data_IF_644255722298
#
_entry.id   IF_644255722298
#
_cell.length_a   1.000
_cell.length_b   1.000
_cell.length_c   1.000
_cell.angle_alpha   90.00
_cell.angle_beta   90.00
_cell.angle_gamma   90.00
#
_symmetry.space_group_name_H-M   'P 1'
#
loop_
_entity.id
_entity.type
_entity.pdbx_description
1 polymer ?
#
# COMPACT_ATOMS: atom_id res chain seq x y z
N UNK A 1 -27.68 24.64 0.94
CA UNK A 1 -26.67 25.98 0.91
C UNK A 1 -25.01 25.07 0.96
N UNK A 2 -25.09 24.28 -0.78
CA UNK A 2 -23.44 23.76 -0.34
C UNK A 2 -21.83 24.91 -0.27
N UNK A 3 -21.79 24.77 0.64
CA UNK A 3 -20.10 25.07 1.04
C UNK A 3 -19.41 24.62 -0.06
N UNK A 4 -18.77 25.94 -0.67
CA UNK A 4 -17.54 25.61 -1.80
C UNK A 4 -16.48 25.28 -1.59
N UNK A 5 -15.54 23.89 -1.80
CA UNK A 5 -14.65 23.16 -1.47
C UNK A 5 -13.44 23.76 -1.41
N UNK A 6 -13.44 25.37 -2.21
CA UNK A 6 -12.56 26.47 -1.77
C UNK A 6 -11.57 26.65 -0.56
N UNK A 7 -10.74 25.48 -0.06
CA UNK A 7 -10.07 26.14 0.84
C UNK A 7 -10.32 25.64 2.08
N UNK A 8 -10.89 24.22 2.25
CA UNK A 8 -10.69 23.25 3.93
C UNK A 8 -9.31 23.62 4.63
N UNK A 9 -9.10 24.08 5.45
CA UNK A 9 -7.42 24.03 6.45
C UNK A 9 -6.94 22.21 5.87
N UNK A 10 -7.30 21.20 5.70
CA UNK A 10 -6.91 20.36 5.52
C UNK A 10 -6.86 19.53 4.21
N UNK A 11 -7.05 20.96 3.10
CA UNK A 11 -6.89 20.42 1.56
C UNK A 11 -5.17 20.06 1.09
N UNK A 12 -4.26 20.66 1.83
CA UNK A 12 -3.19 20.15 2.13
C UNK A 12 -2.41 18.81 2.41
N UNK A 13 -3.49 18.10 3.10
CA UNK A 13 -3.55 16.93 3.61
C UNK A 13 -4.71 15.95 2.81
N UNK A 14 -5.14 16.23 1.62
CA UNK A 14 -5.94 15.36 0.80
C UNK A 14 -7.31 16.09 1.28
N UNK A 15 -7.83 16.83 1.87
CA UNK A 15 -8.73 17.08 1.81
C UNK A 15 -10.15 16.90 0.44
N UNK A 16 -11.03 16.66 0.41
CA UNK A 16 -12.00 16.47 -0.60
C UNK A 16 -13.07 16.42 -0.32
N UNK A 17 -14.42 16.76 -1.22
CA UNK A 17 -15.83 16.88 -0.85
C UNK A 17 -16.00 15.05 -0.67
N UNK A 18 -15.73 14.53 -1.22
CA UNK A 18 -15.65 12.97 -0.81
C UNK A 18 -15.40 12.44 0.92
N UNK A 19 -14.63 13.03 1.25
CA UNK A 19 -14.26 13.22 3.25
C UNK A 19 -14.79 13.75 3.46
N UNK A 20 -15.52 15.19 3.08
CA UNK A 20 -16.24 16.21 4.09
C UNK A 20 -17.88 14.81 3.98
N UNK A 21 -18.25 14.63 2.51
CA UNK A 21 -19.69 13.73 2.43
C UNK A 21 -19.38 12.59 3.93
N UNK A 22 -18.55 11.77 3.96
CA UNK A 22 -18.18 10.91 4.48
C UNK A 22 -18.37 10.89 6.25
N UNK A 23 -17.71 12.20 6.36
CA UNK A 23 -17.10 12.97 7.53
C UNK A 23 -18.73 13.60 8.06
N UNK A 24 -19.68 14.26 7.10
CA UNK A 24 -20.85 15.06 7.75
C UNK A 24 -21.96 14.78 8.38
N UNK A 25 -21.94 13.25 8.82
CA UNK A 25 -22.48 12.33 9.93
C UNK A 25 -22.41 12.67 11.24
N UNK A 26 -21.06 13.08 11.19
CA UNK A 26 -20.30 13.06 12.92
C UNK A 26 -20.31 14.71 13.23
N UNK A 27 -20.42 15.55 11.71
CA UNK A 27 -20.18 16.73 12.37
C UNK A 27 -21.74 17.33 13.44
N UNK A 28 -22.36 16.68 13.66
CA UNK A 28 -23.85 16.87 14.89
C UNK A 28 -23.01 16.40 16.03
N UNK A 29 -21.89 15.60 16.64
CA UNK A 29 -21.65 15.05 17.23
C UNK A 29 -20.57 16.11 18.12
N UNK A 30 -19.97 17.33 17.07
CA UNK A 30 -18.75 18.29 17.67
C UNK A 30 -17.74 17.56 17.37
N UNK A 31 -17.61 16.64 16.81
CA UNK A 31 -16.38 15.82 16.60
C UNK A 31 -15.54 16.74 15.28
N UNK A 32 -14.60 16.46 14.97
CA UNK A 32 -13.53 17.43 14.19
C UNK A 32 -13.28 16.17 13.15
N UNK A 33 -12.74 16.67 12.08
CA UNK A 33 -11.89 16.20 10.89
C UNK A 33 -11.19 16.05 11.37
N UNK A 34 -10.67 14.53 11.23
CA UNK A 34 -7.94 14.69 11.23
C UNK A 34 -7.96 13.71 9.87
N UNK A 35 -6.81 13.22 9.77
CA UNK A 35 -5.94 12.68 9.40
C UNK A 35 -5.27 11.97 9.91
N UNK A 36 -4.59 10.56 9.91
CA UNK A 36 -3.75 10.19 10.48
C UNK A 36 -2.11 10.19 10.70
N UNK A 37 -1.76 10.89 10.33
CA UNK A 37 0.15 11.13 10.61
C UNK A 37 1.22 10.28 10.75
N UNK A 38 0.98 9.25 11.83
CA UNK A 38 1.16 7.98 12.52
C UNK A 38 0.66 7.56 13.29
N UNK A 39 0.79 6.05 13.53
CA UNK A 39 0.31 5.33 14.87
C UNK A 39 1.36 5.06 15.44
N UNK A 40 1.24 4.99 16.87
CA UNK A 40 2.25 4.46 18.06
C UNK A 40 1.11 3.72 18.82
N UNK A 41 2.38 2.78 19.85
CA UNK A 41 1.09 1.65 20.66
C UNK A 41 0.04 2.87 21.39
N UNK A 42 -1.39 2.54 20.78
CA UNK A 42 -2.46 2.81 21.81
C UNK A 42 -2.95 4.29 21.16
N UNK A 43 -2.37 5.24 20.98
CA UNK A 43 -2.46 6.21 20.19
C UNK A 43 -2.19 6.53 18.66
N UNK A 44 -2.40 8.00 18.13
CA UNK A 44 -2.22 8.21 16.81
C UNK A 44 -1.65 9.78 16.96
N UNK A 45 -0.60 10.24 15.94
CA UNK A 45 -0.10 11.53 15.88
C UNK A 45 -1.39 11.42 14.40
N UNK A 46 -1.87 12.74 14.55
CA UNK A 46 -3.55 13.36 14.00
C UNK A 46 -2.99 14.64 13.63
N UNK A 47 -3.00 14.75 12.08
CA UNK A 47 -3.42 16.60 11.66
C UNK A 47 -4.99 16.62 11.82
N UNK A 48 -5.31 17.99 12.05
CA UNK A 48 -6.85 18.39 12.32
C UNK A 48 -6.54 20.03 12.36
N UNK A 49 -8.07 20.45 12.73
CA UNK A 49 -8.25 21.70 12.61
C UNK A 49 -8.61 22.32 14.23
N UNK A 50 -7.80 23.53 14.62
CA UNK A 50 -8.11 24.18 15.44
C UNK A 50 -9.27 24.86 16.25
N UNK A 51 -9.79 25.39 16.79
CA UNK A 51 -10.93 25.89 16.91
C UNK A 51 -10.68 27.72 16.38
N UNK A 52 -9.38 28.03 15.95
CA UNK A 52 -9.16 29.51 15.15
C UNK A 52 -9.45 29.13 13.68
N UNK A 53 -9.53 27.73 13.44
CA UNK A 53 -9.13 27.33 11.86
C UNK A 53 -7.46 27.18 11.92
N UNK A 54 -6.62 26.88 12.37
CA UNK A 54 -5.55 26.77 12.05
C UNK A 54 -5.38 25.20 11.90
N UNK A 55 -4.41 24.73 11.37
CA UNK A 55 -4.24 23.50 10.99
C UNK A 55 -2.80 22.88 12.35
N UNK A 56 -2.79 22.12 13.23
CA UNK A 56 -2.49 21.39 14.28
C UNK A 56 -2.13 20.00 14.29
N UNK A 57 -1.03 19.39 14.69
CA UNK A 57 -0.85 17.71 14.77
C UNK A 57 -0.96 17.96 16.36
N UNK A 58 -1.96 16.96 16.88
CA UNK A 58 -1.73 16.48 18.23
C UNK A 58 -1.94 14.81 18.44
N UNK A 59 -1.62 14.56 19.68
CA UNK A 59 -1.58 13.18 19.95
C UNK A 59 -2.93 12.45 20.52
N UNK A 60 -3.83 11.43 19.93
CA UNK A 60 -5.24 11.27 20.19
C UNK A 60 -4.79 9.67 21.09
N UNK A 61 -5.91 9.31 21.76
CA UNK A 61 -5.66 7.88 21.61
C UNK A 61 -6.85 7.03 21.06
N UNK A 62 -6.99 5.98 20.86
CA UNK A 62 -7.42 5.32 20.16
C UNK A 62 -8.40 3.89 20.55
N UNK A 63 -8.62 3.63 21.28
CA UNK A 63 -9.21 2.65 22.93
C UNK A 63 -10.57 3.26 21.53
N UNK A 64 -11.44 3.68 21.14
CA UNK A 64 -12.86 3.42 20.90
C UNK A 64 -12.71 2.78 19.55
N UNK A 65 -11.38 2.83 18.93
CA UNK A 65 -11.54 2.18 17.46
C UNK A 65 -10.45 1.36 17.75
N UNK A 66 -9.92 0.78 18.92
CA UNK A 66 -8.97 -0.20 18.87
C UNK A 66 -9.90 -1.69 18.30
N UNK A 67 -9.45 -2.30 17.39
CA UNK A 67 -9.97 -3.63 16.78
C UNK A 67 -8.74 -4.34 17.33
N UNK A 68 -9.20 -5.79 17.54
CA UNK A 68 -8.49 -7.20 17.53
C UNK A 68 -7.61 -7.85 16.60
N UNK A 69 -9.06 -7.08 15.65
CA UNK A 69 -8.55 -7.32 13.82
C UNK A 69 -7.81 -6.65 12.99
N UNK A 70 -6.17 -6.26 13.22
CA UNK A 70 -5.46 -5.78 12.66
C UNK A 70 -5.91 -5.47 11.66
N UNK A 71 -6.98 -5.46 10.40
CA UNK A 71 -7.15 -5.40 9.48
C UNK A 71 -8.09 -3.50 9.49
N UNK A 72 -8.91 -3.85 10.63
CA UNK A 72 -9.82 -2.67 11.39
C UNK A 72 -8.92 -1.97 12.16
N UNK A 73 -8.02 -1.71 12.56
CA UNK A 73 -7.09 -0.61 13.68
C UNK A 73 -6.25 0.28 12.29
N UNK A 74 -6.82 1.35 13.19
CA UNK A 74 -5.70 2.55 12.87
C UNK A 74 -4.62 2.44 12.49
N UNK A 75 -4.52 3.22 11.01
CA UNK A 75 -2.99 3.26 10.05
C UNK A 75 -3.08 4.44 9.56
N UNK A 76 -2.38 4.87 9.41
CA UNK A 76 -1.40 5.88 8.77
C UNK A 76 -1.72 6.26 7.48
N UNK A 77 -2.59 7.15 7.45
CA UNK A 77 -3.33 8.03 5.88
C UNK A 77 -4.95 7.72 6.43
N UNK A 78 -5.58 7.45 7.43
CA UNK A 78 -6.74 7.06 8.11
C UNK A 78 -7.33 8.54 8.07
N UNK A 79 -8.65 8.55 7.77
CA UNK A 79 -9.16 9.80 8.49
C UNK A 79 -10.02 9.41 9.25
N UNK A 80 -10.26 10.45 10.18
CA UNK A 80 -10.99 10.42 11.59
C UNK A 80 -11.96 10.94 12.04
N UNK A 81 -13.09 10.78 12.75
CA UNK A 81 -13.40 12.11 13.39
C UNK A 81 -13.23 11.66 14.83
N UNK A 82 -12.45 12.93 15.18
CA UNK A 82 -11.99 13.10 16.84
C UNK A 82 -12.41 13.95 17.23
N UNK A 83 -12.44 13.39 18.42
CA UNK A 83 -13.27 14.34 20.12
C UNK A 83 -12.18 14.74 20.63
N UNK A 84 -12.20 16.39 20.19
CA UNK A 84 -10.83 17.39 20.32
C UNK A 84 -10.85 17.68 21.44
N UNK A 85 -12.19 17.62 22.35
CA UNK A 85 -11.79 17.92 24.09
C UNK A 85 -11.23 16.76 24.65
N UNK A 86 -11.48 15.55 24.53
CA UNK A 86 -11.22 14.10 25.13
C UNK A 86 -9.69 14.19 24.78
N UNK A 87 -9.13 13.87 22.89
CA UNK A 87 -8.06 13.85 22.43
C UNK A 87 -8.64 11.87 22.75
N UNK A 88 -9.66 11.41 21.37
CA UNK A 88 -9.65 10.34 21.22
C UNK A 88 -10.56 10.18 20.24
N UNK A 89 -9.68 9.21 19.12
CA UNK A 89 -10.16 9.16 17.91
C UNK A 89 -11.65 8.07 18.56
N UNK A 90 -13.00 8.81 17.73
CA UNK A 90 -14.35 8.01 17.55
C UNK A 90 -14.40 7.35 16.72
N UNK A 91 -13.89 7.44 15.08
CA UNK A 91 -15.02 7.16 14.36
C UNK A 91 -13.28 6.82 12.93
N UNK A 92 -13.26 5.82 12.79
CA UNK A 92 -12.14 5.42 11.31
C UNK A 92 -13.23 5.63 10.42
N UNK A 93 -13.12 6.66 9.26
CA UNK A 93 -14.24 6.44 7.90
C UNK A 93 -13.69 5.94 7.13
N UNK A 94 -14.25 5.49 6.21
CA UNK A 94 -14.77 4.15 5.66
C UNK A 94 -13.26 4.31 4.47
N UNK A 95 -12.48 2.96 4.30
CA UNK A 95 -11.21 3.27 3.81
C UNK A 95 -11.34 3.49 1.99
N UNK A 96 -10.80 3.28 1.30
CA UNK A 96 -11.04 3.45 0.24
C UNK A 96 -9.83 2.80 -0.50
N UNK A 97 -8.68 2.65 -0.10
CA UNK A 97 -7.09 1.56 -0.61
C UNK A 97 -6.66 1.24 0.38
N UNK A 98 -5.89 0.21 0.41
CA UNK A 98 -4.88 -0.28 1.50
C UNK A 98 -3.48 -0.50 0.79
N UNK A 99 -2.05 -0.82 1.59
CA UNK A 99 -1.51 -1.13 1.40
C UNK A 99 -1.65 -2.46 2.67
N UNK A 100 -2.41 -3.43 2.03
CA UNK A 100 -2.07 -5.07 3.28
C UNK A 100 -0.83 -5.94 3.43
N UNK A 101 0.05 -5.78 4.61
CA UNK A 101 1.54 -6.93 3.89
C UNK A 101 0.68 -8.35 5.10
N UNK A 102 1.02 -9.12 4.84
CA UNK A 102 0.87 -10.44 5.68
C UNK A 102 2.15 -10.41 6.89
N UNK A 103 1.67 -10.78 8.11
CA UNK A 103 2.80 -9.96 8.76
C UNK A 103 3.02 -12.05 9.01
N UNK A 104 4.75 -12.43 9.04
CA UNK A 104 5.57 -13.17 9.40
C UNK A 104 5.29 -13.51 10.77
N UNK A 105 4.56 -13.42 11.41
CA UNK A 105 4.37 -13.97 12.83
C UNK A 105 3.78 -15.33 13.10
N UNK A 106 3.52 -15.92 14.48
CA UNK A 106 2.46 -17.01 14.67
C UNK A 106 1.29 -16.54 14.50
N UNK A 107 0.84 -15.70 13.65
CA UNK A 107 -0.58 -15.21 13.36
C UNK A 107 -0.29 -14.26 11.81
N UNK A 108 -1.09 -15.74 11.32
CA UNK A 108 -1.28 -14.74 9.30
C UNK A 108 -2.03 -13.66 9.51
N UNK A 109 -2.27 -12.79 10.22
CA UNK A 109 -3.40 -11.65 10.57
C UNK A 109 -2.98 -10.46 9.34
N UNK A 110 -3.67 -10.18 8.34
CA UNK A 110 -3.04 -8.79 7.50
C UNK A 110 -2.92 -7.84 8.09
N UNK A 111 -1.91 -7.09 8.28
CA UNK A 111 -2.10 -5.69 8.79
C UNK A 111 -1.59 -4.65 7.85
N UNK A 112 -2.90 -4.16 8.21
CA UNK A 112 -2.73 -2.48 6.87
C UNK A 112 -1.80 -1.57 7.16
N UNK A 113 -0.71 -1.17 6.07
CA UNK A 113 0.67 -0.68 6.43
C UNK A 113 0.15 1.09 5.98
N UNK A 114 -0.81 1.13 5.06
CA UNK A 114 -1.15 2.48 4.83
C UNK A 114 -2.31 2.37 4.09
N UNK A 115 -2.96 3.48 4.40
CA UNK A 115 -4.68 3.45 4.01
C UNK A 115 -5.29 4.51 3.27
N UNK A 116 -5.89 5.10 2.25
CA UNK A 116 -6.16 6.19 1.34
C UNK A 116 -4.99 6.35 0.38
N UNK A 117 -4.32 5.79 -0.49
CA UNK A 117 -3.32 5.77 -1.22
C UNK A 117 -4.28 5.70 -2.49
N UNK A 118 -3.59 7.30 -3.02
CA UNK A 118 -4.04 6.99 -4.70
C UNK A 118 -3.29 7.12 -5.38
N UNK A 119 -1.98 7.48 -5.17
CA UNK A 119 -0.68 6.54 -5.80
C UNK A 119 0.28 6.13 -5.64
N UNK A 120 1.00 4.82 -5.88
CA UNK A 120 2.03 3.95 -5.82
C UNK A 120 3.15 4.42 -6.50
N UNK A 121 4.09 4.89 -6.15
CA UNK A 121 5.46 5.77 -6.65
C UNK A 121 6.48 3.91 -6.86
N UNK A 122 6.46 3.02 -7.23
CA UNK A 122 7.30 2.68 -7.62
C UNK A 122 8.85 2.69 -8.23
N UNK A 123 10.12 2.56 -7.07
CA UNK A 123 11.09 3.60 -7.08
C UNK A 123 12.06 1.98 -7.51
N UNK A 124 12.85 2.33 -8.60
CA UNK A 124 13.69 1.12 -9.16
C UNK A 124 14.93 1.91 -9.66
N UNK A 125 15.63 1.40 -9.34
CA UNK A 125 17.61 2.07 -9.40
C UNK A 125 17.85 1.46 -10.60
N UNK A 126 18.56 2.97 -11.18
CA UNK A 126 19.59 2.51 -12.46
C UNK A 126 20.63 2.24 -12.01
N UNK A 127 20.79 2.31 -10.91
CA UNK A 127 22.45 2.00 -10.47
C UNK A 127 22.82 1.13 -10.40
N UNK A 128 21.58 -0.32 -11.09
CA UNK A 128 21.65 -2.04 -11.20
C UNK A 128 21.15 -1.70 -12.18
N UNK A 129 20.97 -3.48 -12.41
CA UNK A 129 20.69 -4.33 -13.90
C UNK A 129 19.13 -3.86 -13.49
N UNK A 130 18.22 -4.04 -14.79
CA UNK A 130 16.68 -3.70 -14.31
C UNK A 130 16.21 -4.65 -14.43
N UNK A 131 15.76 -5.73 -13.17
CA UNK A 131 14.88 -6.14 -13.28
C UNK A 131 13.29 -6.22 -13.35
N UNK A 132 12.65 -6.25 -14.12
CA UNK A 132 11.41 -6.08 -14.92
C UNK A 132 10.89 -6.75 -13.96
N UNK A 133 11.09 -8.56 -13.14
CA UNK A 133 10.45 -9.07 -12.71
C UNK A 133 9.96 -9.10 -11.36
N UNK A 134 11.18 -7.98 -11.20
CA UNK A 134 10.72 -7.16 -9.88
C UNK A 134 9.85 -5.74 -9.99
N UNK A 135 9.72 -5.42 -11.01
CA UNK A 135 8.56 -4.41 -11.49
C UNK A 135 7.45 -4.83 -11.32
N UNK A 136 7.35 -6.00 -12.10
CA UNK A 136 6.06 -6.84 -12.20
C UNK A 136 5.36 -6.55 -11.06
N UNK A 137 6.13 -7.51 -10.20
CA UNK A 137 6.02 -8.09 -8.42
C UNK A 137 5.50 -6.46 -8.12
N UNK A 138 5.69 -5.51 -7.89
CA UNK A 138 5.70 -4.27 -7.74
C UNK A 138 4.20 -3.64 -8.19
N UNK A 139 4.03 -4.06 -9.29
CA UNK A 139 3.08 -3.26 -9.81
C UNK A 139 1.59 -4.19 -9.49
N UNK A 140 1.98 -5.61 -9.10
CA UNK A 140 0.79 -6.19 -8.43
C UNK A 140 0.41 -6.05 -7.18
N UNK A 141 1.44 -5.64 -6.06
CA UNK A 141 0.94 -4.52 -4.95
C UNK A 141 0.52 -3.33 -5.31
N UNK A 142 0.61 -2.81 -6.09
CA UNK A 142 0.20 -1.30 -6.10
C UNK A 142 -0.66 -1.40 -6.87
N UNK A 143 -1.58 -2.20 -7.60
CA UNK A 143 -2.89 -2.41 -8.02
C UNK A 143 -3.77 -2.74 -7.14
N UNK A 144 -3.15 -4.22 -6.12
CA UNK A 144 -3.74 -4.71 -5.42
C UNK A 144 -4.33 -3.68 -3.70
N UNK A 145 -2.97 -2.69 -3.74
CA UNK A 145 -3.72 -1.78 -2.93
C UNK A 145 -4.25 -0.76 -3.10
N UNK A 146 -5.19 -0.91 -4.46
CA UNK A 146 -6.10 -0.23 -5.27
C UNK A 146 -5.68 1.59 -5.64
N UNK A 147 -4.07 1.65 -5.45
CA UNK A 147 -3.54 2.98 -5.72
C UNK A 147 -3.17 2.82 -7.10
N UNK A 148 -2.98 3.97 -7.85
CA UNK A 148 -2.39 4.01 -9.24
C UNK A 148 -0.77 3.85 -9.45
N UNK A 149 -0.32 3.15 -9.77
CA UNK A 149 0.93 2.87 -10.01
C UNK A 149 1.71 3.87 -11.04
N UNK A 150 3.08 4.23 -10.66
CA UNK A 150 3.95 5.02 -10.81
C UNK A 150 5.36 4.55 -11.26
N UNK A 151 5.56 3.54 -11.85
CA UNK A 151 6.80 3.71 -11.68
C UNK A 151 7.79 4.83 -11.77
N UNK A 152 8.94 4.92 -11.19
CA UNK A 152 10.31 5.52 -10.97
C UNK A 152 11.36 5.24 -11.27
N UNK A 153 12.08 5.03 -12.48
CA UNK A 153 13.54 4.97 -12.51
C UNK A 153 14.26 6.04 -12.12
N UNK A 154 14.86 5.78 -10.67
CA UNK A 154 15.72 6.82 -10.03
C UNK A 154 17.33 6.47 -10.74
N UNK A 155 17.61 7.69 -10.35
CA UNK A 155 19.01 7.89 -10.46
C UNK A 155 19.55 7.51 -12.20
N UNK A 156 18.60 8.12 -12.71
CA UNK A 156 19.00 7.78 -14.37
C UNK A 156 20.22 9.07 -14.50
N UNK A 157 20.49 9.77 -13.87
CA UNK A 157 22.04 10.41 -13.93
C UNK A 157 23.34 9.53 -13.77
N UNK A 158 23.04 7.94 -13.83
CA UNK A 158 23.54 6.85 -13.76
C UNK A 158 23.78 6.22 -15.38
N UNK A 159 22.58 7.12 -15.84
CA UNK A 159 22.55 6.41 -17.63
C UNK A 159 22.48 7.83 -18.37
N UNK A 160 24.02 8.25 -18.34
CA UNK A 160 23.95 9.73 -19.03
C UNK A 160 23.64 9.80 -20.70
N UNK A 161 23.44 8.32 -21.46
CA UNK A 161 23.11 8.53 -22.84
C UNK A 161 21.31 8.40 -22.95
N UNK A 162 20.81 9.53 -23.44
CA UNK A 162 19.85 9.35 -23.62
C UNK A 162 19.12 8.56 -24.38
N UNK A 163 20.01 7.93 -25.10
CA UNK A 163 19.15 6.49 -26.47
C UNK A 163 19.24 5.31 -25.22
N UNK A 164 20.31 5.20 -24.75
CA UNK A 164 20.04 3.27 -23.66
C UNK A 164 19.20 3.96 -22.43
N UNK A 165 18.75 5.37 -22.15
CA UNK A 165 17.80 5.77 -21.32
C UNK A 165 16.57 5.61 -22.14
N UNK A 166 16.25 6.01 -22.82
CA UNK A 166 14.85 5.21 -23.65
C UNK A 166 14.70 4.50 -24.13
N UNK A 167 14.84 3.68 -24.16
CA UNK A 167 15.21 1.74 -24.08
C UNK A 167 14.43 1.89 -22.88
N UNK A 168 15.72 2.01 -21.66
CA UNK A 168 15.43 1.23 -20.44
C UNK A 168 13.94 1.80 -19.69
N UNK A 169 13.18 3.14 -20.46
CA UNK A 169 12.27 3.55 -20.30
C UNK A 169 11.08 2.68 -21.04
N UNK A 170 11.23 2.64 -22.14
CA UNK A 170 10.33 1.60 -23.05
C UNK A 170 10.36 -0.01 -23.11
N UNK A 171 11.49 -0.31 -22.33
CA UNK A 171 11.32 -1.59 -21.81
C UNK A 171 10.51 -1.89 -20.54
N UNK A 172 10.76 -0.84 -19.66
CA UNK A 172 9.77 -0.84 -18.43
C UNK A 172 8.39 -0.94 -18.42
N UNK A 173 8.03 0.26 -20.07
CA UNK A 173 6.74 0.71 -20.04
C UNK A 173 5.97 -0.85 -20.78
N UNK A 174 6.45 -1.34 -21.54
CA UNK A 174 5.87 -2.59 -21.98
C UNK A 174 6.20 -3.58 -20.78
N UNK A 175 6.41 -4.18 -19.62
CA UNK A 175 6.63 -5.03 -18.15
C UNK A 175 5.71 -4.18 -17.78
N UNK A 176 4.86 -2.61 -17.90
CA UNK A 176 3.86 -2.17 -16.99
C UNK A 176 2.82 -1.67 -17.42
N UNK A 177 2.30 -2.38 -17.95
CA UNK A 177 0.59 -1.73 -19.11
C UNK A 177 -0.35 -1.26 -18.07
N UNK A 178 -0.88 -0.33 -18.31
CA UNK A 178 -1.78 1.08 -17.24
C UNK A 178 -0.89 1.48 -16.22
N UNK A 179 0.58 0.98 -16.33
CA UNK A 179 1.40 2.22 -15.12
C UNK A 179 2.52 3.31 -16.19
N UNK A 180 2.31 4.68 -15.94
CA UNK A 180 3.01 5.38 -16.16
C UNK A 180 4.88 5.37 -15.83
N UNK A 181 5.77 5.28 -16.69
CA UNK A 181 6.99 5.15 -16.09
C UNK A 181 7.65 6.42 -16.11
N UNK A 182 9.04 6.68 -15.59
CA UNK A 182 9.39 8.23 -15.74
C UNK A 182 10.69 7.86 -14.75
N UNK A 183 11.87 8.40 -16.14
CA UNK A 183 13.09 8.56 -15.72
C UNK A 183 13.63 9.93 -14.60
N UNK A 184 13.80 9.80 -13.56
CA UNK A 184 14.32 10.79 -12.58
C UNK A 184 15.59 10.62 -12.28
N UNK A 185 16.20 11.73 -11.54
CA UNK A 185 17.35 11.98 -10.83
C UNK A 185 17.27 12.95 -9.93
N UNK A 186 16.62 12.83 -8.90
CA UNK A 186 17.11 13.79 -7.01
C UNK A 186 17.98 14.16 -7.11
N UNK A 187 19.45 13.72 -7.58
CA UNK A 187 20.64 14.08 -7.48
C UNK A 187 20.74 15.64 -8.70
N UNK A 188 20.58 15.58 -9.99
CA UNK A 188 20.40 16.61 -10.67
C UNK A 188 19.22 17.51 -11.20
N UNK A 189 18.44 17.04 -10.55
CA UNK A 189 16.96 17.44 -10.64
C UNK A 189 16.16 17.01 -11.83
N UNK A 190 16.26 16.04 -12.83
CA UNK A 190 16.16 15.69 -13.56
C UNK A 190 14.79 15.05 -13.48
N UNK A 191 13.57 15.58 -14.35
CA UNK A 191 12.76 14.90 -14.45
C UNK A 191 11.73 14.67 -13.27
N UNK A 192 12.31 15.56 -12.15
CA UNK A 192 11.05 15.56 -11.05
C UNK A 192 10.10 16.41 -11.23
N UNK A 193 10.04 17.66 -11.82
CA UNK A 193 9.04 18.32 -12.39
C UNK A 193 7.88 18.14 -12.55
N UNK A 194 8.29 16.83 -13.50
CA UNK A 194 7.49 16.12 -14.32
C UNK A 194 6.68 15.15 -13.32
N UNK A 195 7.77 14.52 -12.49
CA UNK A 195 7.28 13.74 -11.75
C UNK A 195 6.04 14.11 -10.91
N UNK A 196 6.60 15.44 -9.97
CA UNK A 196 5.74 16.22 -8.73
C UNK A 196 4.39 17.03 -9.41
N UNK A 197 4.29 17.01 -11.13
CA UNK A 197 3.08 17.43 -11.54
C UNK A 197 2.31 16.31 -12.04
N UNK A 198 2.61 14.86 -11.31
CA UNK A 198 1.68 13.71 -11.46
C UNK A 198 1.54 14.00 -10.39
N UNK A 199 1.62 14.01 -9.12
CA UNK A 199 1.63 13.97 -7.71
C UNK A 199 0.02 14.92 -7.28
N UNK A 200 -1.04 13.71 -6.85
CA UNK A 200 -1.82 14.51 -6.18
C UNK A 200 -2.22 13.48 -5.31
N UNK A 201 -3.43 14.17 -4.35
CA UNK A 201 -4.15 13.10 -3.19
C UNK A 201 -2.54 12.72 -2.66
N UNK A 202 -2.51 11.48 -2.32
CA UNK A 202 -1.89 10.44 -1.40
C UNK A 202 -0.90 9.24 -1.70
N UNK A 203 0.12 10.02 -2.02
CA UNK A 203 1.22 9.05 -2.96
C UNK A 203 1.93 7.83 -1.65
N UNK A 204 1.92 6.79 -2.25
CA UNK A 204 3.31 5.81 -1.09
C UNK A 204 4.45 5.30 -2.24
N UNK A 205 5.48 5.13 -1.01
CA UNK A 205 6.59 4.91 -1.61
C UNK A 205 6.95 3.52 -1.36
N UNK A 206 7.23 2.73 -2.95
CA UNK A 206 7.25 1.09 -2.79
C UNK A 206 8.74 0.77 -3.34
N UNK A 207 9.45 -0.17 -3.38
CA UNK A 207 10.71 -0.79 -4.20
C UNK A 207 12.12 -0.94 -3.10
N UNK A 208 12.91 -1.43 -3.65
CA UNK A 208 13.89 -2.51 -2.32
C UNK A 208 14.89 -1.23 -1.52
N UNK A 209 15.45 -1.91 -1.08
CA UNK A 209 16.67 -0.79 -0.20
C UNK A 209 17.45 -0.35 -1.48
N UNK A 210 18.44 0.59 -0.64
CA UNK A 210 18.62 1.42 -1.79
C UNK A 210 18.27 1.83 -3.46
N UNK A 211 17.11 1.85 -3.84
CA UNK A 211 16.21 1.80 -4.90
C UNK A 211 16.16 3.47 -4.98
N UNK A 212 16.77 4.35 -3.56
CA UNK A 212 16.58 5.93 -3.72
C UNK A 212 15.25 6.33 -3.43
N UNK A 213 14.40 6.16 -2.92
CA UNK A 213 13.25 6.30 -2.34
C UNK A 213 13.48 7.31 -1.15
N UNK A 214 14.20 7.34 -0.46
CA UNK A 214 14.02 8.42 0.86
C UNK A 214 14.80 9.73 0.34
N UNK A 215 15.95 9.38 -0.84
CA UNK A 215 16.01 10.47 -1.30
C UNK A 215 15.34 11.51 -2.21
N UNK A 216 13.84 10.48 -3.23
CA UNK A 216 12.79 11.00 -3.75
C UNK A 216 12.17 11.51 -2.44
N UNK A 217 11.81 10.93 -1.65
CA UNK A 217 10.71 11.63 -0.51
C UNK A 217 11.64 13.21 -0.60
N UNK A 218 12.70 13.59 -0.27
CA UNK A 218 13.23 14.24 0.52
C UNK A 218 13.34 15.13 -1.03
N UNK A 219 13.47 15.23 -2.49
CA UNK A 219 13.04 16.06 -3.35
C UNK A 219 11.71 16.33 -3.61
N UNK A 220 11.31 15.16 -3.54
CA UNK A 220 9.17 15.55 -3.50
C UNK A 220 9.05 16.60 -2.71
N UNK A 221 9.33 16.46 -0.93
CA UNK A 221 8.92 17.01 -0.23
C UNK A 221 9.57 18.59 -0.12
N UNK A 222 10.65 19.07 -0.98
CA UNK A 222 11.27 20.28 -0.53
C UNK A 222 12.10 20.39 0.61
N UNK A 223 12.44 19.32 1.25
CA UNK A 223 13.04 19.32 2.58
C UNK A 223 14.22 18.47 2.56
N UNK A 224 14.76 18.76 3.62
CA UNK A 224 16.38 17.91 4.34
C UNK A 224 15.43 17.08 5.14
N UNK A 225 13.85 17.07 5.34
CA UNK A 225 13.47 16.30 5.64
C UNK A 225 13.84 14.68 6.41
N UNK A 226 14.37 14.47 5.46
CA UNK A 226 15.32 12.91 5.84
C UNK A 226 17.07 13.43 6.09
N UNK A 227 17.00 13.28 7.21
CA UNK A 227 18.75 13.49 6.91
C UNK A 227 18.88 11.85 6.47
N UNK A 228 19.76 12.00 5.06
CA UNK A 228 20.12 11.11 4.83
C UNK A 228 21.32 10.24 5.18
N UNK A 229 21.10 9.52 6.94
CA UNK A 229 22.36 8.54 7.23
C UNK A 229 22.87 7.94 5.91
N UNK A 230 24.01 8.31 5.13
CA UNK A 230 24.61 7.48 4.23
C UNK A 230 25.46 6.56 5.56
N UNK A 231 25.31 5.30 4.82
CA UNK A 231 26.06 4.27 6.01
C UNK A 231 25.43 4.26 7.45
N UNK A 232 24.42 3.26 7.20
CA UNK A 232 24.34 2.33 7.98
C UNK A 232 24.36 0.89 7.97
N UNK A 233 24.77 0.44 7.02
CA UNK A 233 25.29 -1.22 6.90
C UNK A 233 26.11 -1.60 7.97
N UNK A 234 26.01 -1.83 8.87
CA UNK A 234 26.83 -3.05 9.79
C UNK A 234 25.72 -3.21 11.20
N UNK A 235 24.59 -4.09 11.24
CA UNK A 235 24.61 -5.50 12.57
C UNK A 235 23.13 -5.38 12.53
N UNK A 236 22.65 -6.82 11.99
CA UNK A 236 20.83 -7.16 12.34
C UNK A 236 20.59 -6.99 13.70
N UNK A 237 19.66 -6.62 13.99
CA UNK A 237 19.21 -5.95 15.28
C UNK A 237 19.30 -4.22 15.29
N UNK A 238 18.94 -3.62 14.28
CA UNK A 238 19.28 -2.02 15.01
C UNK A 238 17.65 -2.06 14.64
N UNK A 239 16.80 -1.54 15.89
CA UNK A 239 16.25 -0.73 16.03
C UNK A 239 16.03 0.75 15.61
N UNK A 240 14.55 0.52 14.04
CA UNK A 240 14.78 1.58 13.06
C UNK A 240 14.59 3.08 13.49
N UNK A 241 14.86 3.74 14.39
CA UNK A 241 14.27 4.84 14.98
C UNK A 241 14.41 5.87 13.76
N UNK A 242 13.41 6.11 12.57
CA UNK A 242 13.40 7.22 12.22
C UNK A 242 12.52 8.14 12.65
N UNK A 243 13.00 9.09 13.19
CA UNK A 243 12.08 10.46 14.08
C UNK A 243 11.06 10.84 13.12
N UNK A 244 10.87 10.42 11.63
CA UNK A 244 10.42 11.35 10.56
C UNK A 244 8.79 11.16 10.75
N UNK A 245 7.86 11.99 10.37
CA UNK A 245 5.98 11.50 10.25
C UNK A 245 6.13 10.55 9.05
N UNK A 246 5.01 9.66 9.27
CA UNK A 246 5.24 8.65 7.91
C UNK A 246 4.36 9.57 7.07
N UNK A 247 3.50 10.45 7.13
CA UNK A 247 3.43 11.14 5.93
C UNK A 247 3.50 12.86 6.13
N UNK A 248 3.78 12.99 4.90
CA UNK A 248 4.81 14.44 4.66
C UNK A 248 3.36 15.51 3.37
N UNK A 249 3.58 16.55 3.51
CA UNK A 249 2.65 17.18 2.70
C UNK A 249 3.57 17.90 1.70
N UNK A 250 3.37 17.47 0.32
CA UNK A 250 4.23 17.94 -1.03
C UNK A 250 3.70 19.14 -0.92
N UNK A 251 4.56 20.00 -1.53
CA UNK A 251 4.47 21.35 -1.88
C UNK A 251 3.47 22.21 -3.22
N UNK A 252 3.56 21.18 -3.79
CA UNK A 252 2.63 20.92 -5.03
C UNK A 252 1.05 20.72 -4.52
N UNK A 253 0.64 20.50 -3.15
CA UNK A 253 -0.53 19.78 -3.12
C UNK A 253 -0.15 17.94 -2.85
N UNK A 254 -1.30 17.77 -1.79
CA UNK A 254 -1.16 16.24 -1.86
C UNK A 254 -0.31 15.62 -0.49
N UNK A 255 0.16 14.65 -0.09
CA UNK A 255 1.05 13.93 0.74
C UNK A 255 1.60 12.77 0.28
N UNK A 256 3.09 12.45 1.34
CA UNK A 256 3.27 11.72 0.72
C UNK A 256 3.56 10.49 1.76
N UNK A 257 3.21 9.26 1.64
CA UNK A 257 3.66 8.16 2.42
C UNK A 257 5.04 7.46 2.35
N UNK A 258 5.88 7.62 3.87
CA UNK A 258 6.53 7.04 3.17
C UNK A 258 7.21 5.78 5.15
N UNK A 259 6.01 4.98 5.47
CA UNK A 259 6.46 3.98 6.39
C UNK A 259 7.33 2.71 6.28
N UNK A 260 8.20 2.76 7.10
CA UNK A 260 9.28 1.31 6.76
C UNK A 260 8.71 0.20 6.53
N UNK A 261 7.41 0.29 6.77
CA UNK A 261 6.89 -0.96 6.90
C UNK A 261 6.13 -1.79 5.44
N UNK A 262 6.21 -0.65 4.76
CA UNK A 262 6.23 -1.12 2.79
C UNK A 262 7.35 -1.35 2.66
N UNK A 263 8.61 -1.45 3.42
CA UNK A 263 9.87 -1.84 2.86
C UNK A 263 9.76 -3.81 2.98
N UNK A 264 9.19 -3.99 1.90
CA UNK A 264 9.47 -6.00 1.84
C UNK A 264 7.93 -6.69 2.30
N UNK A 265 6.88 -5.22 1.93
CA UNK A 265 5.52 -6.04 1.68
C UNK A 265 5.48 -7.14 0.71
N UNK A 266 5.39 -8.29 1.38
CA UNK A 266 5.09 -9.58 0.01
C UNK A 266 3.49 -8.89 -0.17
N UNK A 267 3.17 -10.18 -1.41
CA UNK A 267 1.87 -10.86 -2.13
C UNK A 267 1.29 -11.47 -0.92
N UNK A 268 -0.18 -10.47 -0.60
CA UNK A 268 -1.42 -11.25 0.06
C UNK A 268 -2.93 -11.00 -0.68
N UNK A 269 -3.05 -12.03 -0.83
CA UNK A 269 -4.37 -12.32 -1.14
C UNK A 269 -4.76 -11.00 -2.60
N UNK A 270 -3.14 -11.10 -3.03
CA UNK A 270 -3.32 -10.52 -4.48
C UNK A 270 -3.45 -10.92 -6.01
N UNK A 271 -4.96 -11.37 -5.88
CA UNK A 271 -4.94 -12.45 -7.17
C UNK A 271 -5.65 -11.15 -8.01
N UNK A 272 -6.53 -10.04 -7.45
CA UNK A 272 -6.51 -8.83 -8.64
C UNK A 272 -5.40 -8.10 -8.82
N UNK A 273 -4.55 -7.52 -8.27
CA UNK A 273 -3.57 -6.98 -8.29
C UNK A 273 -2.45 -7.71 -9.18
N UNK A 274 -2.57 -8.99 -9.48
CA UNK A 274 -1.66 -9.88 -10.47
C UNK A 274 -2.27 -10.12 -11.35
N UNK A 275 -3.84 -9.83 -11.95
CA UNK A 275 -4.29 -10.18 -12.49
C UNK A 275 -4.20 -8.48 -13.79
N UNK A 276 -4.22 -7.01 -12.54
CA UNK A 276 -3.97 -6.45 -13.55
C UNK A 276 -2.98 -6.05 -14.06
N UNK A 277 -2.03 -6.57 -13.06
CA UNK A 277 -0.37 -6.05 -13.73
C UNK A 277 0.11 -6.99 -14.93
N UNK A 278 -0.65 -8.00 -15.39
CA UNK A 278 -0.29 -8.72 -16.48
C UNK A 278 -1.78 -9.02 -17.17
N UNK A 279 -3.09 -7.33 -17.60
CA UNK A 279 -3.72 -7.36 -18.57
C UNK A 279 -3.28 -7.97 -19.67
N UNK A 280 -2.25 -7.84 -20.37
CA UNK A 280 -2.30 -7.80 -21.56
C UNK A 280 -1.98 -9.45 -21.44
N UNK A 281 -1.53 -10.85 -21.00
CA UNK A 281 -1.57 -11.87 -20.51
C UNK A 281 -3.50 -12.17 -20.22
N UNK A 282 -3.75 -11.33 -19.58
CA UNK A 282 -5.16 -11.64 -18.94
C UNK A 282 -6.11 -11.56 -20.53
N UNK A 283 -5.36 -10.28 -21.15
CA UNK A 283 -6.71 -10.46 -22.29
C UNK A 283 -6.46 -11.16 -23.38
N UNK A 284 -5.10 -12.11 -23.46
CA UNK A 284 -4.53 -13.02 -24.80
C UNK A 284 -5.37 -14.46 -24.16
N UNK A 285 -5.60 -14.12 -22.54
CA UNK A 285 -6.05 -15.60 -22.00
C UNK A 285 -7.40 -15.88 -22.04
N UNK A 286 -8.42 -14.54 -22.69
CA UNK A 286 -9.78 -14.71 -23.34
C UNK A 286 -9.90 -15.40 -25.01
N UNK A 287 -9.11 -15.53 -25.71
CA UNK A 287 -8.87 -16.10 -26.51
C UNK A 287 -8.58 -17.64 -26.81
N UNK A 288 -7.98 -18.08 -25.77
CA UNK A 288 -7.78 -19.26 -25.27
C UNK A 288 -8.85 -20.69 -26.01
N UNK A 289 -8.69 -21.73 -26.23
CA UNK A 289 -9.69 -22.75 -26.50
C UNK A 289 -10.23 -23.07 -25.08
N UNK A 290 -9.74 -23.24 -24.59
CA UNK A 290 -10.04 -23.51 -22.80
C UNK A 290 -10.17 -22.15 -21.78
N UNK A 291 -11.49 -22.43 -21.09
CA UNK A 291 -11.93 -21.16 -20.43
C UNK A 291 -11.08 -21.34 -18.77
N UNK A 292 -10.37 -22.78 -18.64
CA UNK A 292 -9.37 -22.64 -17.69
C UNK A 292 -7.78 -23.35 -18.18
N UNK A 293 -7.92 -22.91 -19.03
CA UNK A 293 -6.30 -22.70 -19.35
C UNK A 293 -4.84 -22.12 -18.76
N UNK A 294 -4.28 -22.95 -18.35
CA UNK A 294 -2.92 -23.19 -17.27
C UNK A 294 -1.94 -22.45 -18.21
N UNK A 295 -1.69 -22.35 -19.53
CA UNK A 295 -0.83 -21.33 -20.51
C UNK A 295 0.21 -21.94 -20.44
N UNK A 296 0.68 -23.47 -19.79
CA UNK A 296 1.52 -24.18 -20.13
C UNK A 296 2.04 -25.24 -21.36
N UNK A 297 1.11 -26.28 -21.39
CA UNK A 297 1.22 -27.02 -22.58
C UNK A 297 0.23 -27.42 -23.64
N UNK A 298 -1.53 -26.50 -23.30
CA UNK A 298 -3.12 -26.69 -23.56
C UNK A 298 -3.03 -26.53 -24.74
N UNK A 299 -3.45 -27.06 -25.94
CA UNK A 299 -3.58 -26.79 -27.70
C UNK A 299 -4.53 -25.87 -27.61
N UNK A 300 -3.97 -24.87 -28.35
CA UNK A 300 -4.95 -23.80 -29.03
C UNK A 300 -5.15 -22.96 -27.75
N UNK A 301 -4.15 -22.76 -27.21
CA UNK A 301 -3.92 -21.54 -26.58
C UNK A 301 -3.56 -20.56 -26.87
N UNK A 302 -3.99 -19.14 -26.82
CA UNK A 302 -3.69 -17.98 -27.51
C UNK A 302 -2.56 -17.13 -26.90
N UNK A 303 -2.47 -17.74 -25.36
CA UNK A 303 -1.23 -16.97 -25.24
C UNK A 303 -0.02 -17.48 -25.34
N UNK A 304 0.54 -18.54 -25.40
CA UNK A 304 1.29 -19.72 -25.79
C UNK A 304 1.40 -19.04 -27.15
N UNK A 305 0.66 -19.28 -28.23
CA UNK A 305 0.78 -18.61 -29.42
C UNK A 305 1.18 -17.05 -29.19
N UNK A 306 0.69 -16.49 -29.03
CA UNK A 306 1.63 -14.94 -28.93
C UNK A 306 3.00 -15.21 -28.05
N UNK A 307 3.49 -15.93 -27.40
CA UNK A 307 4.97 -16.14 -27.52
C UNK A 307 5.73 -16.83 -28.37
N UNK A 308 5.09 -17.54 -29.13
CA UNK A 308 5.75 -18.74 -30.40
C UNK A 308 5.98 -16.96 -31.62
N UNK A 309 5.08 -16.09 -31.62
CA UNK A 309 4.49 -15.24 -32.87
C UNK A 309 5.71 -14.03 -32.16
N UNK A 310 6.32 -13.98 -30.47
CA UNK A 310 7.13 -12.67 -30.20
C UNK A 310 5.94 -11.12 -29.94
N UNK A 311 5.00 -11.60 -29.67
CA UNK A 311 3.64 -10.84 -29.41
C UNK A 311 4.08 -10.56 -27.45
N UNK A 312 4.07 -11.67 -27.00
CA UNK A 312 4.71 -11.99 -25.39
C UNK A 312 5.92 -12.29 -25.25
N UNK A 313 6.56 -11.79 -24.47
CA UNK A 313 7.92 -12.14 -24.20
C UNK A 313 8.07 -13.72 -22.87
N UNK A 314 8.38 -14.89 -23.85
CA UNK A 314 8.64 -15.94 -22.31
C UNK A 314 8.58 -15.76 -21.19
N UNK A 315 9.79 -14.24 -21.15
CA UNK A 315 10.10 -14.09 -19.06
C UNK A 315 8.86 -13.90 -18.82
N UNK A 316 8.06 -13.03 -19.50
CA UNK A 316 6.48 -12.01 -18.64
C UNK A 316 5.50 -13.16 -18.61
N UNK A 317 5.72 -14.10 -19.07
CA UNK A 317 4.68 -15.13 -19.22
C UNK A 317 5.26 -16.44 -17.92
N UNK A 318 6.80 -16.41 -17.80
CA UNK A 318 7.12 -17.13 -16.75
C UNK A 318 6.94 -16.55 -15.07
N UNK A 319 7.37 -15.31 -15.47
CA UNK A 319 6.82 -14.39 -14.21
C UNK A 319 5.75 -14.85 -13.36
N UNK A 320 4.46 -14.19 -14.55
CA UNK A 320 2.80 -14.48 -14.40
C UNK A 320 2.64 -15.83 -13.52
N UNK A 321 3.05 -16.96 -14.19
CA UNK A 321 3.10 -18.22 -13.74
C UNK A 321 3.76 -18.19 -12.46
N UNK A 322 5.44 -17.55 -12.18
CA UNK A 322 5.53 -17.31 -10.83
C UNK A 322 4.85 -16.99 -9.68
N UNK A 323 4.02 -15.45 -9.89
CA UNK A 323 3.84 -14.83 -8.83
C UNK A 323 2.40 -15.86 -8.46
N UNK A 324 1.30 -15.57 -9.74
CA UNK A 324 0.67 -16.72 -9.53
C UNK A 324 0.74 -18.16 -8.32
N UNK A 325 1.80 -18.36 -9.03
CA UNK A 325 2.44 -19.87 -8.01
C UNK A 325 2.45 -19.16 -6.19
N UNK A 326 3.53 -17.98 -6.04
CA UNK A 326 3.71 -17.30 -5.05
C UNK A 326 2.25 -16.96 -4.45
N UNK A 327 1.29 -16.46 -5.05
CA UNK A 327 -0.22 -15.70 -4.54
C UNK A 327 -0.80 -16.85 -4.05
N UNK A 328 -1.23 -18.34 -4.36
CA UNK A 328 -1.73 -19.46 -4.09
C UNK A 328 -0.90 -19.98 -2.88
N UNK A 329 0.03 -19.96 -2.93
CA UNK A 329 0.87 -20.43 -1.71
C UNK A 329 0.49 -19.94 -0.52
N UNK A 330 0.09 -18.43 -0.30
CA UNK A 330 0.03 -17.39 1.06
C UNK A 330 -0.85 -17.54 1.10
N UNK A 331 -2.04 -17.56 0.12
CA UNK A 331 -3.49 -17.88 0.31
C UNK A 331 -3.94 -18.73 0.79
N UNK A 332 -3.42 -20.53 0.58
CA UNK A 332 -3.46 -21.54 1.37
C UNK A 332 -3.33 -21.91 2.82
N UNK A 333 -1.62 -21.14 2.87
CA UNK A 333 -1.44 -20.93 4.03
C UNK A 333 -1.95 -20.34 5.14
N UNK A 334 -2.90 -19.19 4.86
CA UNK A 334 -4.14 -18.43 5.06
C UNK A 334 -5.59 -19.34 5.50
N UNK A 335 -5.73 -19.58 4.71
CA UNK A 335 -7.11 -20.57 4.76
C UNK A 335 -6.96 -21.97 5.69
N UNK A 336 -5.83 -22.66 5.96
CA UNK A 336 -5.43 -23.78 6.43
C UNK A 336 -5.40 -23.45 7.89
N UNK A 337 -5.54 -22.38 8.38
CA UNK A 337 -5.17 -21.94 9.59
C UNK A 337 -6.27 -21.33 9.48
N UNK A 338 -7.04 -20.57 9.10
CA UNK A 338 -8.70 -19.88 9.44
C UNK A 338 -9.29 -21.38 9.79
N UNK A 339 -9.27 -22.06 9.20
CA UNK A 339 -9.80 -23.56 9.58
C UNK A 339 -9.26 -24.02 10.58
N UNK A 340 -8.18 -24.35 11.14
CA UNK A 340 -7.77 -24.45 12.01
C UNK A 340 -7.80 -23.41 13.63
N UNK A 341 -7.87 -22.03 13.53
CA UNK A 341 -8.82 -21.74 14.58
C UNK A 341 -10.14 -21.79 15.10
N UNK A 342 -10.79 -21.49 13.53
CA UNK A 342 -12.32 -22.51 13.41
C UNK A 342 -12.23 -23.29 14.63
N UNK A 343 -11.95 -24.39 13.85
CA UNK A 343 -12.12 -25.95 15.15
C UNK A 343 -11.49 -25.70 16.07
N UNK A 344 -10.62 -24.83 16.90
CA UNK A 344 -9.92 -24.62 17.77
C UNK A 344 -10.91 -24.07 18.59
N UNK A 345 -11.45 -22.65 18.45
CA UNK A 345 -12.97 -21.74 18.59
C UNK A 345 -13.69 -22.85 18.88
N UNK A 346 -14.43 -23.35 18.05
CA UNK A 346 -15.74 -24.28 18.01
C UNK A 346 -15.59 -25.41 19.52
N UNK A 347 -14.51 -26.36 19.50
CA UNK A 347 -13.94 -27.24 20.50
C UNK A 347 -13.80 -26.52 21.67
N UNK A 348 -13.14 -25.10 21.85
CA UNK A 348 -13.44 -24.35 23.31
C UNK A 348 -14.67 -24.23 23.52
N UNK A 349 -15.58 -23.64 22.49
CA UNK A 349 -17.31 -23.25 22.91
C UNK A 349 -17.95 -24.76 23.32
N UNK A 350 -17.72 -26.24 23.20
CA UNK A 350 -17.99 -27.15 23.08
C UNK A 350 -17.83 -27.68 24.35
N UNK A 351 -16.44 -27.41 24.64
CA UNK A 351 -16.24 -27.69 26.33
C UNK A 351 -16.74 -26.83 27.12
N UNK A 352 -16.84 -25.64 26.77
CA UNK A 352 -17.84 -24.30 28.16
C UNK A 352 -18.90 -24.99 28.04
N UNK A 353 -20.13 -25.56 27.01
CA UNK A 353 -21.28 -26.27 26.98
C UNK A 353 -21.37 -27.04 27.81
N UNK A 354 -20.06 -28.36 27.62
CA UNK A 354 -20.25 -29.05 28.46
C UNK A 354 -20.17 -29.43 29.86
N UNK A 355 -18.88 -28.38 30.41
CA UNK A 355 -18.62 -27.93 31.55
C UNK A 355 -20.47 -27.06 32.30
N UNK A 356 -20.98 -26.38 31.67
CA UNK A 356 -22.54 -25.77 32.13
C UNK A 356 -23.72 -26.95 31.91
N UNK A 357 -23.20 -27.80 31.15
CA UNK A 357 -24.23 -28.59 31.30
C UNK A 357 -23.96 -29.76 32.46
N UNK A 358 -22.61 -30.08 32.74
CA UNK A 358 -22.54 -30.59 34.00
C UNK A 358 -23.16 -30.25 35.50
N UNK A 359 -22.63 -28.91 35.53
CA UNK A 359 -23.14 -28.11 36.05
C UNK A 359 -24.82 -27.88 36.56
N UNK A 360 -25.08 -28.34 35.73
CA UNK A 360 -26.64 -28.08 35.93
C UNK A 360 -27.52 -29.38 36.17
N UNK A 361 -26.99 -30.65 35.64
CA UNK A 361 -26.96 -31.52 36.11
C UNK A 361 -27.23 -32.10 37.47
N UNK A 362 -26.68 -31.73 38.44
CA UNK A 362 -26.16 -31.65 39.95
C UNK A 362 -26.13 -33.44 39.93
N UNK A 363 -25.48 -33.41 41.30
CA UNK A 363 -25.01 -34.61 41.50
C UNK A 363 -25.97 -35.93 41.79
N UNK A 364 -25.84 -36.56 41.13
CA UNK A 364 -26.73 -38.36 40.94
C UNK A 364 -26.51 -38.59 42.45
N UNK A 365 -27.57 -38.42 43.38
CA UNK A 365 -27.38 -39.46 44.14
C UNK A 365 -27.59 -40.64 44.18
#
# INVERSE_FOLDING_TARGET
>A
MTASTASHPLGRYGWTDVWAADFAPHEAGGLRPGRVVRVDRGSCEIVTTAEDGRVVIGRAGVGPVASADPLLAPCTGDWVALDAEQGVVRVLLPRRTAFVRAVSSQRSDGQVLAANIDQVLIAVSLADELDLGRVERFLALAWESGGQPVVVLTKADLVPDPVTRSYLVEDTERAAPGARVLAVSAATGQGMDALAALLDGTAALLGVSGAGKSTLANALTGADAQRVDATRDSDGKGRHTTTTRDLLPLPGGGVLIDTPGLRGVGLWEADHGVAQAFTDVESLARDCRFPDCSHGAEPGCAVLAAVEEGELPLRRLENYHKLLRENERIAARSDARLNAELLRSWKRKKALGRHMMERKRGPQQ
#
